data_IF_131651616525
#
_entry.id   IF_131651616525
#
_cell.length_a   1.000
_cell.length_b   1.000
_cell.length_c   1.000
_cell.angle_alpha   90.00
_cell.angle_beta   90.00
_cell.angle_gamma   90.00
#
_symmetry.space_group_name_H-M   'P 1'
#
loop_
_entity.id
_entity.type
_entity.pdbx_description
1 polymer ?
#
# COMPACT_ATOMS: atom_id res chain seq x y z
N UNK A 1 44.50 14.93 -21.75
CA UNK A 1 44.39 13.76 -22.32
C UNK A 1 43.06 13.45 -21.87
N UNK A 2 43.67 12.68 -20.26
CA UNK A 2 42.60 11.93 -18.95
C UNK A 2 42.14 12.65 -18.75
N UNK A 3 42.29 14.34 -18.54
CA UNK A 3 40.98 15.06 -17.99
C UNK A 3 40.00 15.48 -18.32
N UNK A 4 40.29 15.86 -19.36
CA UNK A 4 39.50 16.29 -20.51
C UNK A 4 38.00 15.03 -20.88
N UNK A 5 38.86 13.51 -20.40
CA UNK A 5 38.02 12.24 -21.02
C UNK A 5 36.81 12.31 -19.19
N UNK A 6 37.61 12.49 -18.21
CA UNK A 6 37.04 12.25 -16.52
C UNK A 6 35.88 13.43 -16.74
N UNK A 7 36.35 14.97 -17.59
CA UNK A 7 35.35 15.73 -17.61
C UNK A 7 34.28 15.55 -18.12
N UNK A 8 34.36 15.26 -19.23
CA UNK A 8 33.68 14.87 -20.60
C UNK A 8 32.43 13.39 -19.33
N UNK A 9 33.50 12.76 -18.42
CA UNK A 9 32.24 11.42 -18.11
C UNK A 9 31.47 11.55 -16.74
N UNK A 10 31.89 12.79 -15.76
CA UNK A 10 31.83 12.82 -14.44
C UNK A 10 30.63 13.26 -14.30
N UNK A 11 29.56 13.95 -15.07
CA UNK A 11 28.43 14.41 -15.21
C UNK A 11 27.47 13.15 -15.28
N UNK A 12 27.82 12.43 -16.36
CA UNK A 12 26.88 11.53 -16.54
C UNK A 12 27.03 10.03 -15.33
N UNK A 13 28.16 9.74 -14.67
CA UNK A 13 28.04 9.13 -14.12
C UNK A 13 27.41 9.62 -12.41
N UNK A 14 27.41 11.13 -12.34
CA UNK A 14 26.47 11.40 -11.32
C UNK A 14 24.74 11.29 -11.81
N UNK A 15 24.79 10.97 -12.99
CA UNK A 15 23.27 11.25 -13.56
C UNK A 15 22.68 9.74 -13.12
N UNK A 16 23.71 8.95 -13.59
CA UNK A 16 23.25 7.66 -13.13
C UNK A 16 23.18 7.17 -12.04
N UNK A 17 24.06 7.50 -11.40
CA UNK A 17 24.04 7.18 -9.77
C UNK A 17 22.47 7.84 -9.33
N UNK A 18 22.36 8.47 -9.58
CA UNK A 18 20.81 9.29 -9.01
C UNK A 18 19.83 7.99 -9.65
N UNK A 19 19.65 8.30 -11.21
CA UNK A 19 19.19 7.33 -11.68
C UNK A 19 18.46 5.96 -11.03
N UNK A 20 19.51 5.33 -10.85
CA UNK A 20 20.01 4.00 -9.80
C UNK A 20 19.55 3.99 -8.02
N UNK A 21 19.43 5.13 -7.79
CA UNK A 21 19.35 5.06 -6.28
C UNK A 21 17.58 5.46 -6.24
N UNK A 22 16.90 6.52 -7.48
CA UNK A 22 15.63 6.77 -7.52
C UNK A 22 14.94 5.04 -7.65
N UNK A 23 15.32 4.30 -8.57
CA UNK A 23 14.92 3.05 -8.93
C UNK A 23 14.84 2.59 -7.37
N UNK A 24 16.01 2.45 -7.24
CA UNK A 24 15.91 1.68 -5.60
C UNK A 24 14.92 1.99 -4.60
N UNK A 25 14.95 3.81 -4.60
CA UNK A 25 13.88 4.15 -3.73
C UNK A 25 12.40 3.84 -3.67
N UNK A 26 12.20 4.26 -5.66
CA UNK A 26 10.85 3.33 -5.88
C UNK A 26 10.09 2.37 -5.14
N UNK A 27 11.16 0.94 -5.32
CA UNK A 27 11.24 -0.25 -4.92
C UNK A 27 11.10 -0.27 -3.28
N UNK A 28 12.12 0.32 -2.58
CA UNK A 28 11.72 0.44 -1.54
C UNK A 28 10.34 1.51 -0.63
N UNK A 29 9.75 2.09 -1.40
CA UNK A 29 8.37 2.87 -0.95
C UNK A 29 7.29 1.37 -1.40
N UNK A 30 7.30 0.63 -2.76
CA UNK A 30 6.54 -0.30 -2.53
C UNK A 30 6.45 -1.54 -1.48
N UNK A 31 7.93 -1.61 -0.92
CA UNK A 31 8.24 -2.77 -0.06
C UNK A 31 7.47 -2.03 1.56
N UNK A 32 8.21 -0.74 2.07
CA UNK A 32 7.49 0.16 2.88
C UNK A 32 6.25 0.06 3.21
N UNK A 33 5.30 0.70 1.80
CA UNK A 33 3.87 0.41 2.10
C UNK A 33 3.42 -0.90 2.02
N UNK A 34 4.10 -2.45 1.85
CA UNK A 34 3.53 -3.40 1.99
C UNK A 34 3.30 -4.05 3.37
N UNK A 35 4.84 -3.10 3.83
CA UNK A 35 4.92 -4.02 5.28
C UNK A 35 3.93 -3.23 6.26
N UNK A 36 3.86 -1.65 6.24
CA UNK A 36 3.19 -0.62 7.17
C UNK A 36 1.88 -1.31 6.72
N UNK A 37 1.32 -1.71 5.80
CA UNK A 37 -0.50 -2.55 5.71
C UNK A 37 0.01 -4.01 6.00
N UNK A 38 0.70 -4.23 5.85
CA UNK A 38 0.77 -6.03 6.73
C UNK A 38 0.48 -5.77 8.44
N UNK A 39 1.22 -5.41 8.69
CA UNK A 39 1.26 -4.38 10.43
C UNK A 39 0.06 -4.10 10.90
N UNK A 40 -0.94 -3.38 10.06
CA UNK A 40 -2.37 -2.73 10.48
C UNK A 40 -3.13 -4.28 10.19
N UNK A 41 -3.01 -5.09 9.44
CA UNK A 41 -4.07 -6.67 9.41
C UNK A 41 -3.53 -7.33 10.56
N UNK A 42 -2.37 -7.55 11.39
CA UNK A 42 -2.03 -8.63 12.15
C UNK A 42 -1.77 -9.54 11.60
N UNK A 43 -1.44 -9.78 10.34
CA UNK A 43 -0.98 -10.77 9.72
C UNK A 43 0.35 -11.32 9.77
N UNK A 44 0.74 -12.92 10.00
CA UNK A 44 2.13 -12.92 10.16
C UNK A 44 3.25 -12.29 9.19
N UNK A 45 4.37 -11.91 9.05
CA UNK A 45 4.98 -11.40 8.61
C UNK A 45 5.99 -12.74 7.87
N UNK A 46 5.53 -13.10 7.29
CA UNK A 46 6.79 -13.95 6.23
C UNK A 46 7.46 -13.55 5.47
N UNK A 47 8.61 -14.51 5.39
CA UNK A 47 10.01 -14.22 4.78
C UNK A 47 9.62 -13.82 3.24
N UNK A 48 8.35 -14.35 2.35
CA UNK A 48 8.12 -14.33 1.29
C UNK A 48 7.74 -13.02 0.89
N UNK A 49 7.26 -11.94 1.78
CA UNK A 49 7.36 -10.61 1.15
C UNK A 49 8.73 -9.96 0.53
N UNK A 50 9.58 -10.30 1.92
CA UNK A 50 10.96 -10.21 1.09
C UNK A 50 12.13 -10.67 0.15
N UNK A 51 11.30 -11.74 0.15
CA UNK A 51 11.69 -12.73 -1.05
C UNK A 51 11.13 -11.90 -2.55
N UNK A 52 9.87 -11.52 -2.52
CA UNK A 52 9.55 -10.95 -3.82
C UNK A 52 10.29 -10.05 -4.06
N UNK A 53 10.59 -8.87 -2.86
CA UNK A 53 10.94 -7.45 -2.96
C UNK A 53 12.45 -7.82 -3.80
N UNK A 54 13.56 -8.81 -3.27
CA UNK A 54 14.82 -9.07 -3.60
C UNK A 54 14.73 -9.65 -5.42
N UNK A 55 13.50 -10.52 -5.69
CA UNK A 55 13.20 -10.94 -7.07
C UNK A 55 13.18 -9.43 -7.46
N UNK A 56 12.34 -8.58 -7.02
CA UNK A 56 11.80 -7.23 -8.40
C UNK A 56 13.59 -6.31 -8.36
N UNK A 57 14.11 -6.54 -7.15
CA UNK A 57 15.23 -5.51 -7.40
C UNK A 57 16.43 -6.43 -8.46
N UNK A 58 16.51 -7.74 -8.02
CA UNK A 58 17.29 -8.68 -9.20
C UNK A 58 16.68 -8.57 -10.42
N UNK A 59 15.52 -8.55 -10.99
CA UNK A 59 14.88 -8.48 -12.04
C UNK A 59 15.13 -6.84 -12.75
N UNK A 60 14.60 -5.80 -11.91
CA UNK A 60 14.80 -4.35 -12.25
C UNK A 60 16.26 -3.67 -12.31
N UNK A 61 17.16 -4.45 -11.82
CA UNK A 61 18.98 -3.68 -11.64
C UNK A 61 18.96 -4.40 -12.94
N UNK A 62 19.12 -6.17 -13.42
CA UNK A 62 19.11 -6.32 -14.55
C UNK A 62 18.62 -5.60 -16.02
N UNK A 63 17.23 -5.41 -15.69
CA UNK A 63 17.35 -4.20 -16.98
C UNK A 63 17.62 -3.15 -16.89
N UNK A 64 17.42 -2.60 -16.19
CA UNK A 64 18.29 -1.20 -16.14
C UNK A 64 20.13 -0.96 -16.27
N UNK A 65 20.29 -2.46 -16.31
CA UNK A 65 22.04 -2.26 -16.57
C UNK A 65 21.97 -2.58 -17.94
N UNK A 66 20.96 -3.27 -18.08
CA UNK A 66 21.47 -3.93 -19.85
C UNK A 66 21.03 -2.92 -20.62
N UNK A 67 20.25 -2.11 -20.32
CA UNK A 67 19.48 -0.77 -20.79
C UNK A 67 20.51 0.32 -20.95
N UNK A 68 21.22 0.44 -19.71
CA UNK A 68 22.51 1.52 -19.45
C UNK A 68 23.63 1.30 -20.30
N UNK A 69 24.17 0.00 -20.76
CA UNK A 69 24.99 -0.76 -21.42
C UNK A 69 24.78 0.20 -23.08
N UNK A 70 23.51 0.08 -23.20
CA UNK A 70 23.19 0.19 -24.37
C UNK A 70 22.88 1.82 -24.72
N UNK A 71 22.75 2.88 -23.70
CA UNK A 71 22.84 4.37 -23.71
C UNK A 71 24.36 4.32 -23.28
N UNK A 72 25.46 3.77 -22.63
CA UNK A 72 26.86 3.74 -22.85
C UNK A 72 27.36 4.22 -24.20
N UNK A 73 26.88 3.07 -25.33
CA UNK A 73 27.58 2.91 -26.39
C UNK A 73 26.66 3.88 -27.83
N UNK A 74 25.60 4.09 -27.06
CA UNK A 74 25.03 5.54 -27.60
C UNK A 74 25.62 7.34 -27.37
N UNK A 75 25.80 7.17 -25.87
CA UNK A 75 26.46 8.27 -25.04
C UNK A 75 28.22 8.30 -26.12
N UNK A 76 28.97 7.55 -25.81
CA UNK A 76 30.64 6.97 -27.03
C UNK A 76 29.98 7.53 -28.32
N UNK A 77 29.20 7.34 -28.98
CA UNK A 77 28.86 7.50 -30.16
C UNK A 77 28.75 9.05 -30.80
N UNK A 78 27.92 9.59 -29.59
CA UNK A 78 27.38 11.14 -29.30
C UNK A 78 28.69 11.49 -29.30
N UNK A 79 29.34 11.34 -28.43
CA UNK A 79 31.20 11.90 -28.19
C UNK A 79 31.46 11.82 -29.22
N UNK A 80 31.82 11.39 -29.88
CA UNK A 80 32.73 11.27 -30.64
C UNK A 80 31.96 11.78 -32.11
N UNK A 81 30.80 12.05 -32.38
CA UNK A 81 30.35 12.92 -33.17
C UNK A 81 30.56 14.59 -32.57
N UNK A 82 30.29 15.04 -31.82
CA UNK A 82 30.42 16.05 -31.02
C UNK A 82 32.00 16.58 -31.39
N UNK A 83 32.79 15.67 -30.98
CA UNK A 83 34.17 15.96 -31.18
C UNK A 83 34.60 16.25 -32.68
N UNK A 84 34.26 15.15 -33.86
CA UNK A 84 34.59 15.28 -35.27
C UNK A 84 33.93 17.01 -35.76
N UNK A 85 32.54 17.21 -35.40
CA UNK A 85 31.96 17.80 -36.07
C UNK A 85 31.31 19.35 -35.50
N UNK A 86 32.12 19.47 -34.17
CA UNK A 86 31.74 20.68 -33.83
C UNK A 86 30.62 20.89 -32.70
N UNK A 87 29.24 19.54 -33.02
CA UNK A 87 28.19 19.75 -33.06
C UNK A 87 27.87 19.76 -31.52
N UNK A 88 26.98 19.89 -30.43
CA UNK A 88 26.99 19.99 -29.38
C UNK A 88 25.60 19.61 -28.99
N UNK A 89 25.51 18.07 -29.51
CA UNK A 89 24.37 16.83 -29.19
C UNK A 89 24.64 16.85 -27.70
N UNK A 90 23.23 16.39 -27.04
CA UNK A 90 23.21 16.37 -25.31
C UNK A 90 23.89 14.68 -25.60
N UNK A 91 24.57 14.42 -24.44
CA UNK A 91 24.91 13.35 -23.92
C UNK A 91 24.11 12.92 -22.79
N UNK A 92 23.18 12.47 -22.73
CA UNK A 92 21.64 12.19 -22.20
C UNK A 92 21.57 10.45 -22.35
N UNK A 93 21.58 9.85 -20.89
CA UNK A 93 21.39 8.27 -21.25
C UNK A 93 19.37 7.95 -21.49
N UNK A 94 19.21 8.30 -22.60
CA UNK A 94 17.94 8.48 -22.86
C UNK A 94 17.17 7.34 -22.22
N UNK A 95 17.37 5.90 -22.98
CA UNK A 95 16.70 4.77 -22.64
C UNK A 95 16.98 4.12 -21.20
N UNK A 96 17.97 4.63 -20.07
CA UNK A 96 17.97 4.50 -18.76
C UNK A 96 16.92 4.97 -18.01
N UNK A 97 16.64 5.99 -18.67
CA UNK A 97 15.87 7.35 -17.78
C UNK A 97 14.13 6.65 -18.07
N UNK A 98 13.72 6.28 -19.20
CA UNK A 98 12.85 5.99 -19.70
C UNK A 98 12.37 4.71 -19.15
N UNK A 99 13.34 3.61 -19.11
CA UNK A 99 13.55 2.35 -18.62
C UNK A 99 12.98 2.67 -16.66
N UNK A 100 13.79 3.15 -16.27
CA UNK A 100 13.51 4.02 -14.89
C UNK A 100 12.05 4.73 -14.52
N UNK A 101 11.59 5.23 -15.54
CA UNK A 101 9.94 5.52 -14.97
C UNK A 101 9.38 4.72 -15.76
N UNK A 102 9.58 3.57 -16.48
CA UNK A 102 9.00 2.49 -16.82
C UNK A 102 8.50 1.32 -15.50
N UNK A 103 10.13 1.21 -14.73
CA UNK A 103 9.67 0.23 -13.52
C UNK A 103 9.16 1.54 -12.61
N UNK A 104 9.22 2.63 -12.25
CA UNK A 104 8.43 3.48 -11.33
C UNK A 104 6.85 3.69 -11.60
N UNK A 105 6.80 3.23 -13.01
CA UNK A 105 5.18 3.42 -13.63
C UNK A 105 4.50 1.66 -12.77
N UNK A 106 5.32 0.92 -13.17
CA UNK A 106 5.08 -0.73 -12.91
C UNK A 106 4.40 -0.42 -11.28
N UNK A 107 5.50 -0.62 -10.75
CA UNK A 107 5.61 -0.29 -9.22
C UNK A 107 4.17 0.54 -8.56
N UNK A 108 3.99 1.89 -8.83
CA UNK A 108 3.51 2.60 -8.61
C UNK A 108 1.90 2.13 -9.09
N UNK A 109 1.72 1.68 -10.11
CA UNK A 109 0.37 0.38 -10.25
C UNK A 109 -0.19 -0.39 -9.45
N UNK A 110 1.53 -1.43 -9.13
CA UNK A 110 1.26 -2.45 -8.50
C UNK A 110 0.78 -2.31 -6.75
N UNK A 111 1.23 -0.98 -6.14
CA UNK A 111 0.95 -0.15 -4.81
C UNK A 111 -0.48 -0.72 -5.14
N UNK A 112 -1.05 0.34 -5.91
CA UNK A 112 -2.20 0.63 -6.24
C UNK A 112 -3.26 -0.01 -6.81
N UNK A 113 -3.61 -1.17 -6.69
CA UNK A 113 -4.03 -1.96 -7.00
C UNK A 113 -4.03 -3.10 -5.69
N UNK A 114 -3.18 -3.15 -5.31
CA UNK A 114 -2.63 -4.01 -4.33
C UNK A 114 -4.08 -3.49 -2.69
N UNK A 115 -4.50 -2.10 -3.06
CA UNK A 115 -5.59 -1.43 -2.55
C UNK A 115 -6.96 -2.06 -2.73
N UNK A 116 -6.86 -1.79 -4.06
CA UNK A 116 -8.23 -2.35 -4.73
C UNK A 116 -9.18 -3.87 -4.49
N UNK A 117 -8.03 -4.42 -4.58
CA UNK A 117 -8.49 -5.84 -4.32
C UNK A 117 -8.83 -6.47 -3.14
N UNK A 118 -7.93 -5.59 -1.65
CA UNK A 118 -8.03 -5.70 -0.58
C UNK A 118 -9.42 -5.32 -0.13
N UNK A 119 -9.91 -4.20 -1.31
CA UNK A 119 -11.26 -3.34 -0.59
C UNK A 119 -12.55 -4.64 -1.41
N UNK A 120 -12.03 -5.18 -2.54
CA UNK A 120 -13.32 -5.94 -3.19
C UNK A 120 -13.19 -7.30 -2.43
N UNK A 121 -12.04 -7.69 -1.83
CA UNK A 121 -12.50 -8.49 -0.90
C UNK A 121 -13.22 -8.73 0.42
N UNK A 122 -13.04 -7.81 0.78
CA UNK A 122 -13.88 -7.18 2.28
C UNK A 122 -15.11 -6.86 2.04
N UNK A 123 -15.74 -6.22 0.85
CA UNK A 123 -16.89 -6.08 0.29
C UNK A 123 -17.24 -7.40 -0.01
N UNK A 124 -16.58 -8.66 -0.51
CA UNK A 124 -17.04 -9.84 -0.99
C UNK A 124 -17.44 -10.63 0.47
N UNK A 125 -16.36 -10.46 1.16
CA UNK A 125 -16.60 -11.32 2.44
C UNK A 125 -17.85 -10.69 3.51
N UNK A 126 -18.11 -9.10 3.60
CA UNK A 126 -19.53 -8.83 4.04
C UNK A 126 -20.59 -9.32 3.47
N UNK A 127 -20.58 -9.00 1.40
CA UNK A 127 -21.54 -9.40 1.09
C UNK A 127 -21.93 -11.36 1.15
N UNK A 128 -21.32 -11.82 1.62
CA UNK A 128 -20.82 -13.10 1.85
C UNK A 128 -21.43 -13.76 3.47
N UNK A 129 -21.03 -13.12 4.54
CA UNK A 129 -21.58 -12.93 5.64
C UNK A 129 -23.18 -12.39 5.43
N UNK A 130 -23.42 -11.85 4.81
CA UNK A 130 -24.74 -11.43 4.92
C UNK A 130 -25.59 -12.34 3.86
N UNK A 131 -25.39 -12.23 2.88
CA UNK A 131 -25.94 -13.45 2.66
C UNK A 131 -26.23 -14.83 3.30
N UNK A 132 -25.39 -15.36 3.65
CA UNK A 132 -24.93 -16.82 4.64
C UNK A 132 -26.08 -16.44 6.19
N UNK A 133 -26.21 -15.28 6.25
CA UNK A 133 -27.05 -15.04 7.46
C UNK A 133 -28.32 -14.56 7.04
N UNK A 134 -29.01 -14.52 5.79
CA UNK A 134 -30.34 -14.61 5.28
C UNK A 134 -30.97 -15.85 4.99
N UNK A 135 -30.00 -16.73 4.86
CA UNK A 135 -30.13 -17.62 4.20
C UNK A 135 -30.31 -18.53 5.15
N UNK A 136 -30.19 -18.51 6.82
CA UNK A 136 -30.75 -19.09 7.48
C UNK A 136 -32.12 -18.75 8.04
N UNK A 137 -33.41 -19.00 7.94
CA UNK A 137 -34.86 -18.45 8.22
C UNK A 137 -34.67 -18.16 9.44
N UNK A 138 -34.07 -19.27 10.70
CA UNK A 138 -33.88 -18.51 12.16
C UNK A 138 -33.18 -16.97 12.25
N UNK A 139 -32.28 -17.11 11.53
CA UNK A 139 -31.68 -15.89 12.03
C UNK A 139 -32.04 -14.48 11.89
N UNK A 140 -33.42 -14.66 10.99
CA UNK A 140 -33.50 -13.55 9.92
C UNK A 140 -34.31 -12.47 11.02
N UNK A 141 -35.14 -13.08 11.82
CA UNK A 141 -35.18 -11.52 13.59
C UNK A 141 -34.08 -10.93 13.31
N UNK A 142 -32.94 -11.62 13.61
CA UNK A 142 -31.47 -11.01 14.81
C UNK A 142 -31.25 -9.70 13.60
N UNK A 143 -31.21 -10.21 12.10
CA UNK A 143 -30.44 -9.61 11.07
C UNK A 143 -32.02 -8.55 11.35
N UNK A 144 -33.48 -8.62 10.99
CA UNK A 144 -33.89 -7.65 11.12
C UNK A 144 -33.84 -6.67 12.17
N UNK A 145 -33.65 -6.93 13.36
CA UNK A 145 -33.40 -6.46 14.54
C UNK A 145 -31.81 -5.69 14.28
N UNK A 146 -31.23 -5.88 13.66
CA UNK A 146 -29.51 -5.01 13.75
C UNK A 146 -30.36 -4.25 12.60
N UNK A 147 -30.75 -4.67 11.24
CA UNK A 147 -31.07 -3.27 10.37
C UNK A 147 -31.87 -2.02 10.75
N UNK A 148 -32.84 -2.95 12.24
CA UNK A 148 -33.69 -1.42 12.57
C UNK A 148 -32.63 -0.55 13.41
N UNK A 149 -32.02 -1.42 14.03
CA UNK A 149 -31.17 -0.68 14.70
C UNK A 149 -29.87 0.21 14.44
N UNK A 150 -29.51 -0.17 13.31
CA UNK A 150 -28.55 0.46 12.47
C UNK A 150 -29.42 1.79 11.73
N UNK A 151 -30.82 1.50 11.57
CA UNK A 151 -31.62 2.80 10.89
C UNK A 151 -31.66 3.66 11.93
N UNK A 152 -32.09 3.14 13.52
CA UNK A 152 -32.24 4.48 14.84
C UNK A 152 -31.57 5.12 15.04
N UNK A 153 -29.95 4.37 15.06
CA UNK A 153 -28.56 4.79 14.84
C UNK A 153 -28.53 5.96 14.01
N UNK A 154 -28.67 5.47 12.45
CA UNK A 154 -28.56 6.44 11.63
C UNK A 154 -29.61 7.70 11.60
N UNK A 155 -30.36 7.56 11.99
CA UNK A 155 -31.69 8.75 12.82
C UNK A 155 -31.34 9.18 13.42
N UNK A 156 -30.86 9.18 14.75
CA UNK A 156 -30.23 9.56 15.65
C UNK A 156 -28.68 10.77 15.66
N UNK A 157 -28.28 10.49 14.62
CA UNK A 157 -27.28 10.92 14.04
C UNK A 157 -26.81 12.05 13.48
N UNK A 158 -28.48 12.22 12.68
CA UNK A 158 -29.29 12.90 11.22
C UNK A 158 -29.62 14.44 12.61
N UNK A 159 -30.18 14.39 14.08
CA UNK A 159 -30.77 14.91 14.58
C UNK A 159 -29.95 15.57 15.56
N UNK A 160 -29.65 16.96 15.46
CA UNK A 160 -28.80 17.78 16.90
C UNK A 160 -29.96 17.96 17.77
N UNK A 161 -30.97 17.38 18.28
CA UNK A 161 -31.68 17.70 19.40
C UNK A 161 -32.09 16.26 20.13
N UNK A 162 -31.08 16.67 21.33
CA UNK A 162 -30.99 15.09 22.21
C UNK A 162 -32.66 15.68 23.39
N UNK A 163 -33.47 14.05 23.44
CA UNK A 163 -34.00 14.61 24.38
C UNK A 163 -33.51 14.89 26.36
N UNK A 164 -34.17 15.33 27.01
CA UNK A 164 -33.58 15.77 28.18
C UNK A 164 -34.02 14.60 28.99
N UNK A 165 -33.07 14.14 29.94
CA UNK A 165 -33.13 13.29 31.27
C UNK A 165 -34.61 13.66 31.91
N UNK A 166 -35.48 13.23 32.08
CA UNK A 166 -36.37 13.44 33.34
C UNK A 166 -36.06 12.13 34.20
N UNK A 167 -35.65 12.44 35.86
CA UNK A 167 -35.16 11.75 36.87
C UNK A 167 -36.60 11.15 37.30
N UNK A 168 -36.48 9.60 37.62
CA UNK A 168 -37.26 9.41 38.64
C UNK A 168 -36.96 8.43 39.21
N UNK A 169 -36.61 8.56 40.89
CA UNK A 169 -36.22 7.31 41.58
C UNK A 169 -36.65 6.13 42.19
N UNK A 170 -35.53 5.02 42.25
CA UNK A 170 -36.27 3.38 42.91
C UNK A 170 -36.89 3.98 44.15
N UNK A 171 -38.11 3.07 43.99
CA UNK A 171 -38.50 2.32 45.49
C UNK A 171 -38.46 1.07 45.96
N UNK A 172 -38.74 0.71 47.00
CA UNK A 172 -37.93 -0.24 47.66
C UNK A 172 -38.11 -2.19 47.72
N UNK A 173 -36.64 -2.33 47.92
CA UNK A 173 -36.02 -3.36 48.55
C UNK A 173 -37.38 -4.98 48.20
N UNK A 174 -36.76 -5.82 47.87
CA UNK A 174 -37.17 -7.02 48.49
C UNK A 174 -35.80 -8.40 48.35
N UNK A 175 -35.00 -8.02 49.44
CA UNK A 175 -34.15 -9.12 49.81
C UNK A 175 -34.65 -10.48 50.09
N UNK A 176 -33.87 -11.96 50.13
CA UNK A 176 -34.73 -12.83 50.68
C UNK A 176 -33.70 -13.17 51.63
N UNK A 177 -34.59 -13.55 52.57
CA UNK A 177 -33.86 -14.13 53.80
C UNK A 177 -32.90 -15.24 53.60
N UNK A 178 -31.76 -15.13 54.72
CA UNK A 178 -30.60 -16.44 54.55
C UNK A 178 -30.43 -16.94 55.76
N UNK A 179 -31.24 -18.33 56.03
CA UNK A 179 -30.98 -18.71 57.61
C UNK A 179 -31.51 -20.43 57.06
N UNK A 180 -30.45 -20.94 56.29
CA UNK A 180 -30.04 -22.78 56.66
C UNK A 180 -28.96 -23.34 56.09
N UNK A 181 -28.19 -23.09 57.57
CA UNK A 181 -27.17 -24.41 57.44
C UNK A 181 -27.10 -23.78 59.40
N UNK A 182 -27.02 -25.75 59.58
CA UNK A 182 -27.55 -26.22 60.74
C UNK A 182 -25.88 -25.81 61.62
N UNK A 183 -25.50 -25.75 62.83
CA UNK A 183 -24.50 -26.56 63.55
C UNK A 183 -25.12 -26.17 64.79
N UNK A 184 -25.10 -27.48 65.70
CA UNK A 184 -24.92 -28.17 66.84
C UNK A 184 -25.65 -27.27 68.12
#
# INVERSE_FOLDING_TARGET
MIDHIFAAIRPQLIILTIVYLLVLFVIFLDLWAGIRKARKRGELRSSLGYRKTVEKIAKYFNLIFVVTAIDAVQMLTVWQINEQTGSRLPLIPILTVLGAMFIGFIELKSVYEKSEDKEKAKIADAAAALGSALKNRETQGIVAAVLEYMERAGRQAGNPRGPARDEQAPGPEFMPNPDIYDEE
#
